data_IF_963516527603
#
_entry.id   IF_963516527603
#
_cell.length_a   1.000
_cell.length_b   1.000
_cell.length_c   1.000
_cell.angle_alpha   90.00
_cell.angle_beta   90.00
_cell.angle_gamma   90.00
#
_symmetry.space_group_name_H-M   'P 1'
#
loop_
_entity.id
_entity.type
_entity.pdbx_description
1 polymer ?
#
# COMPACT_ATOMS: atom_id res chain seq x y z
N UNK A 1 -25.78 26.47 -4.72
CA UNK A 1 -24.49 25.66 -4.99
C UNK A 1 -22.84 27.02 -4.94
N UNK A 2 -22.49 26.41 -3.70
CA UNK A 2 -21.79 27.66 -2.80
C UNK A 2 -20.60 26.37 -3.19
N UNK A 3 -19.37 27.25 -3.49
CA UNK A 3 -18.17 26.69 -4.07
C UNK A 3 -17.34 27.54 -2.82
N UNK A 4 -16.79 26.46 -2.49
CA UNK A 4 -16.22 26.32 -0.99
C UNK A 4 -14.86 26.73 -1.36
N UNK A 5 -14.64 27.95 -1.15
CA UNK A 5 -12.86 28.39 -1.72
C UNK A 5 -12.58 28.18 -0.43
N UNK A 6 -11.50 27.45 -0.74
CA UNK A 6 -10.53 26.92 -0.18
C UNK A 6 -9.25 28.16 0.13
N UNK A 7 -9.12 28.97 1.29
CA UNK A 7 -7.91 30.14 1.18
C UNK A 7 -6.82 29.21 1.56
N UNK A 8 -6.13 29.31 0.90
CA UNK A 8 -4.57 29.06 1.47
C UNK A 8 -3.28 30.56 2.05
N UNK A 9 -3.51 30.19 3.15
CA UNK A 9 -2.53 31.10 3.69
C UNK A 9 -1.56 30.40 4.10
N UNK A 10 -0.01 30.80 3.90
CA UNK A 10 1.23 30.70 4.31
C UNK A 10 1.74 31.59 4.83
N UNK A 11 2.60 31.27 5.75
CA UNK A 11 3.24 32.47 6.41
C UNK A 11 4.73 32.20 6.20
N UNK A 12 5.44 33.31 5.96
CA UNK A 12 7.51 33.26 5.47
C UNK A 12 7.62 34.21 6.93
N UNK A 13 9.06 34.05 7.20
CA UNK A 13 9.61 34.82 8.03
C UNK A 13 10.27 36.05 7.37
N UNK A 14 10.49 36.04 5.99
CA UNK A 14 11.15 37.23 5.40
C UNK A 14 10.13 37.58 4.20
N UNK A 15 10.33 39.21 4.03
CA UNK A 15 9.56 39.57 3.14
C UNK A 15 9.97 39.15 1.56
N UNK A 16 11.31 38.67 1.55
CA UNK A 16 11.94 38.15 0.36
C UNK A 16 11.61 37.00 -0.58
N UNK A 17 11.31 35.95 0.69
CA UNK A 17 10.60 34.40 0.81
C UNK A 17 8.82 34.95 0.59
N UNK A 18 8.13 35.50 1.12
CA UNK A 18 6.95 35.72 0.92
C UNK A 18 6.64 36.33 -0.71
N UNK A 19 7.51 36.89 -1.38
CA UNK A 19 7.73 37.93 -2.89
C UNK A 19 7.87 36.62 -3.77
N UNK A 20 8.94 36.12 -3.15
CA UNK A 20 9.57 34.72 -4.42
C UNK A 20 8.27 33.73 -4.51
N UNK A 21 7.65 33.22 -3.25
CA UNK A 21 6.54 32.38 -3.56
C UNK A 21 5.65 32.75 -4.34
N UNK A 22 5.06 34.55 -3.92
CA UNK A 22 3.71 35.17 -4.63
C UNK A 22 4.22 35.33 -6.26
N UNK A 23 5.52 35.41 -6.43
CA UNK A 23 5.88 35.79 -8.22
C UNK A 23 6.19 33.99 -8.39
N UNK A 24 6.00 33.06 -7.91
CA UNK A 24 6.16 31.56 -7.95
C UNK A 24 4.64 30.80 -8.39
N UNK A 25 3.58 31.71 -7.82
CA UNK A 25 2.17 31.51 -7.41
C UNK A 25 1.61 32.04 -9.14
N UNK A 26 2.07 33.06 -9.04
CA UNK A 26 1.86 34.18 -10.26
C UNK A 26 2.05 33.16 -11.67
N UNK A 27 3.31 33.42 -11.76
CA UNK A 27 3.86 31.96 -12.84
C UNK A 27 3.29 31.29 -13.39
N UNK A 28 2.12 30.34 -12.02
CA UNK A 28 1.67 29.31 -12.19
C UNK A 28 0.33 29.14 -12.96
N UNK A 29 -0.12 30.26 -11.61
CA UNK A 29 -1.38 30.96 -13.05
C UNK A 29 -1.45 31.34 -14.49
N UNK A 30 -0.45 31.70 -14.81
CA UNK A 30 -0.25 32.67 -15.97
C UNK A 30 0.21 30.97 -16.92
N UNK A 31 0.80 30.63 -16.50
CA UNK A 31 0.69 28.80 -17.29
C UNK A 31 -0.14 28.69 -17.55
N UNK A 32 -1.11 28.21 -16.31
CA UNK A 32 -2.59 27.71 -17.04
C UNK A 32 -3.81 28.57 -17.48
N UNK A 33 -3.23 29.92 -17.63
CA UNK A 33 -4.16 30.53 -18.18
C UNK A 33 -3.49 30.41 -19.88
N UNK A 34 -2.45 30.56 -20.33
CA UNK A 34 -2.00 30.16 -21.24
C UNK A 34 -2.45 29.56 -22.75
N UNK A 35 -3.14 28.33 -21.97
CA UNK A 35 -2.78 27.15 -22.53
C UNK A 35 -1.91 25.99 -22.81
N UNK A 36 -0.98 26.40 -22.09
CA UNK A 36 0.70 25.75 -22.39
C UNK A 36 0.15 24.67 -20.51
N UNK A 37 -0.47 23.44 -21.22
CA UNK A 37 -0.74 23.07 -20.31
C UNK A 37 0.69 21.67 -19.12
N UNK A 38 1.26 22.88 -18.25
CA UNK A 38 1.20 22.36 -17.34
C UNK A 38 -0.21 22.14 -16.70
N UNK A 39 -0.45 20.78 -16.90
CA UNK A 39 -1.08 20.11 -15.55
C UNK A 39 -0.54 20.80 -14.60
N UNK A 40 -1.44 21.67 -13.59
CA UNK A 40 -1.31 21.02 -11.98
C UNK A 40 -1.56 20.29 -11.71
N UNK A 41 -0.06 19.11 -12.11
CA UNK A 41 0.00 17.67 -11.78
C UNK A 41 -0.02 17.91 -10.02
N UNK A 42 -1.56 17.94 -10.00
CA UNK A 42 -1.76 17.10 -8.64
C UNK A 42 -0.70 15.96 -8.62
N UNK A 43 0.41 15.81 -7.73
CA UNK A 43 1.13 14.52 -8.10
C UNK A 43 0.48 13.46 -6.98
N UNK A 44 -0.60 13.71 -6.75
CA UNK A 44 -1.69 12.88 -5.73
C UNK A 44 -2.63 12.16 -7.18
N UNK A 45 -2.47 13.04 -8.09
CA UNK A 45 -3.43 12.16 -9.05
C UNK A 45 -2.56 10.75 -10.37
N UNK A 46 -1.40 10.92 -9.98
CA UNK A 46 -0.53 9.56 -10.78
C UNK A 46 -1.55 8.11 -10.22
N UNK A 47 -1.69 7.51 -10.91
CA UNK A 47 -1.78 6.26 -11.00
C UNK A 47 -1.11 5.54 -10.17
N UNK A 48 -2.04 4.26 -9.33
CA UNK A 48 -1.23 3.32 -8.89
C UNK A 48 -0.10 2.68 -9.65
N UNK A 49 -0.51 2.31 -10.73
CA UNK A 49 0.34 1.42 -12.02
C UNK A 49 1.54 2.69 -12.30
N UNK A 50 1.45 3.81 -12.30
CA UNK A 50 2.46 4.86 -13.16
C UNK A 50 3.43 4.78 -11.27
N UNK A 51 2.69 5.19 -10.99
CA UNK A 51 3.45 5.50 -9.50
C UNK A 51 4.55 4.44 -9.68
N UNK A 52 4.15 3.07 -9.32
CA UNK A 52 4.80 1.69 -9.08
C UNK A 52 5.59 1.67 -10.27
N UNK A 53 5.75 1.73 -11.60
CA UNK A 53 6.30 1.41 -12.87
C UNK A 53 7.26 2.79 -12.75
N UNK A 54 7.09 3.86 -12.55
CA UNK A 54 7.76 5.33 -12.76
C UNK A 54 9.01 5.96 -11.77
N UNK A 55 7.95 5.49 -10.50
CA UNK A 55 8.52 6.29 -9.74
C UNK A 55 8.97 5.38 -8.15
N UNK A 56 8.51 4.02 -7.76
CA UNK A 56 8.56 3.24 -6.82
C UNK A 56 9.39 1.97 -7.44
N UNK A 57 9.52 1.49 -8.38
CA UNK A 57 10.27 0.13 -8.84
C UNK A 57 11.82 0.79 -8.55
N UNK A 58 12.19 1.56 -9.50
CA UNK A 58 13.86 2.15 -9.62
C UNK A 58 14.40 2.01 -8.12
N UNK A 59 13.82 2.69 -7.23
CA UNK A 59 13.84 2.82 -5.91
C UNK A 59 13.93 1.49 -5.03
N UNK A 60 13.10 0.98 -5.23
CA UNK A 60 12.95 -0.58 -4.43
C UNK A 60 14.70 -1.33 -4.84
N UNK A 61 14.42 -1.49 -6.13
CA UNK A 61 15.38 -2.05 -6.99
C UNK A 61 16.96 -1.51 -5.96
N UNK A 62 16.95 -0.01 -5.51
CA UNK A 62 18.06 0.75 -4.98
C UNK A 62 18.49 0.58 -3.76
N UNK A 63 17.08 -0.30 -3.30
CA UNK A 63 16.92 -0.22 -1.53
C UNK A 63 16.32 0.90 -1.11
N UNK A 64 16.20 1.75 -1.33
CA UNK A 64 15.75 3.44 -0.97
C UNK A 64 14.18 2.62 0.13
N UNK A 65 13.38 2.38 -0.46
CA UNK A 65 12.04 2.31 -0.41
C UNK A 65 12.02 0.67 1.12
N UNK A 66 13.02 0.47 1.21
CA UNK A 66 13.21 -0.82 2.44
C UNK A 66 14.19 -0.44 3.64
N UNK A 67 13.92 -0.93 4.89
CA UNK A 67 14.82 -1.01 5.69
C UNK A 67 15.54 -1.77 5.77
N UNK A 68 16.32 -2.53 4.89
CA UNK A 68 16.97 -3.00 4.81
C UNK A 68 18.54 -2.79 4.61
N UNK A 69 19.57 -3.14 5.33
CA UNK A 69 21.08 -2.44 4.84
C UNK A 69 21.68 -2.59 3.65
N UNK A 70 20.71 -3.58 2.65
CA UNK A 70 21.40 -4.07 1.83
C UNK A 70 20.26 -3.78 0.58
N UNK A 71 20.53 -3.61 -0.54
CA UNK A 71 19.64 -4.00 -2.02
C UNK A 71 19.29 -5.04 -1.90
N UNK A 72 17.80 -5.24 -2.53
CA UNK A 72 17.32 -6.36 -2.69
C UNK A 72 18.12 -7.29 -3.59
N UNK A 73 18.10 -8.65 -3.32
CA UNK A 73 18.45 -9.54 -4.16
C UNK A 73 18.01 -9.91 -5.57
N UNK A 74 18.30 -10.22 -6.71
CA UNK A 74 17.88 -10.18 -8.30
C UNK A 74 16.49 -11.19 -7.88
N UNK A 75 16.63 -12.26 -7.23
CA UNK A 75 15.54 -13.45 -7.01
C UNK A 75 14.28 -12.93 -6.29
N UNK A 76 14.54 -11.96 -5.39
CA UNK A 76 14.11 -10.53 -4.84
C UNK A 76 12.89 -9.88 -5.68
N UNK A 77 13.86 -9.28 -5.97
CA UNK A 77 13.09 -8.31 -7.21
C UNK A 77 12.00 -9.52 -8.49
N UNK A 78 12.61 -10.37 -8.85
CA UNK A 78 11.67 -11.08 -9.68
C UNK A 78 10.64 -11.46 -8.79
N UNK A 79 10.84 -11.99 -8.01
CA UNK A 79 9.14 -12.09 -6.92
C UNK A 79 8.79 -11.16 -6.23
N UNK A 80 9.31 -9.79 -6.29
CA UNK A 80 8.53 -8.60 -6.14
C UNK A 80 7.20 -8.11 -7.14
N UNK A 81 8.21 -8.37 -8.59
CA UNK A 81 7.79 -8.23 -9.34
C UNK A 81 6.03 -9.41 -9.74
N UNK A 82 6.43 -10.24 -9.46
CA UNK A 82 5.29 -11.39 -9.38
C UNK A 82 4.64 -11.00 -9.02
N UNK A 83 4.26 -10.83 -7.72
CA UNK A 83 3.45 -10.07 -6.91
C UNK A 83 2.84 -9.00 -6.98
N UNK A 84 3.66 -8.13 -7.89
CA UNK A 84 3.00 -6.55 -8.37
C UNK A 84 2.03 -7.05 -9.52
N UNK A 85 2.42 -7.77 -10.37
CA UNK A 85 1.89 -8.11 -11.20
C UNK A 85 0.78 -8.95 -11.41
N UNK A 86 0.60 -9.95 -10.27
CA UNK A 86 0.00 -10.92 -9.93
C UNK A 86 -1.52 -10.85 -9.38
N UNK A 87 -1.17 -9.72 -8.56
CA UNK A 87 -2.10 -9.15 -7.17
C UNK A 87 -2.30 -7.74 -6.68
N UNK A 88 -1.50 -7.25 -7.42
CA UNK A 88 -1.23 -5.68 -6.28
C UNK A 88 -1.91 -4.82 -7.62
N UNK A 89 -1.24 -4.76 -9.02
CA UNK A 89 -1.52 -4.14 -9.95
C UNK A 89 -2.99 -3.98 -10.41
N UNK A 90 -3.65 -5.62 -10.30
CA UNK A 90 -4.99 -5.66 -10.79
C UNK A 90 -6.06 -5.00 -9.75
N UNK A 91 -5.40 -5.04 -8.42
CA UNK A 91 -6.44 -4.88 -7.40
C UNK A 91 -6.01 -3.10 -7.48
N UNK A 92 -4.97 -2.73 -7.38
CA UNK A 92 -5.09 -1.05 -7.22
C UNK A 92 -4.51 -0.23 -7.85
N UNK A 93 -4.34 -0.54 -9.36
CA UNK A 93 -3.28 -0.38 -10.33
C UNK A 93 -4.34 1.13 -11.29
N UNK A 94 -5.13 0.91 -11.12
CA UNK A 94 -6.36 2.20 -11.51
C UNK A 94 -6.73 2.61 -10.53
N UNK A 95 -6.55 2.63 -9.58
CA UNK A 95 -7.00 4.07 -8.59
C UNK A 95 -5.60 5.00 -8.58
N UNK A 96 -5.84 6.63 -8.52
CA UNK A 96 -5.04 7.15 -8.20
C UNK A 96 -4.29 7.53 -6.74
N UNK A 97 -3.16 7.46 -6.43
CA UNK A 97 -2.72 7.44 -5.29
C UNK A 97 -3.47 8.28 -3.92
N UNK A 98 -3.41 9.41 -4.59
CA UNK A 98 -4.35 10.37 -3.65
C UNK A 98 -5.88 9.72 -3.54
N UNK A 99 -6.49 9.31 -4.51
CA UNK A 99 -7.61 8.56 -3.99
C UNK A 99 -7.85 7.42 -3.40
N UNK A 100 -6.85 6.43 -3.08
CA UNK A 100 -6.70 5.66 -2.17
C UNK A 100 -6.54 5.89 -0.51
N UNK A 101 -5.33 6.94 -0.86
CA UNK A 101 -5.06 7.50 -0.03
C UNK A 101 -6.28 8.47 0.91
N UNK A 102 -7.53 9.36 0.84
CA UNK A 102 -7.88 9.69 0.89
C UNK A 102 -9.81 9.00 1.27
N UNK A 103 -9.45 7.83 0.82
CA UNK A 103 -10.94 6.42 0.86
C UNK A 103 -10.37 5.01 1.81
N UNK A 104 -10.35 5.43 2.84
CA UNK A 104 -10.17 3.89 3.59
C UNK A 104 -10.56 2.79 3.80
N UNK A 105 -11.82 3.32 3.51
CA UNK A 105 -13.07 2.04 3.22
C UNK A 105 -12.74 1.50 1.97
N UNK A 106 -12.17 2.10 1.04
CA UNK A 106 -11.89 1.08 -0.43
C UNK A 106 -11.04 0.37 -0.01
N UNK A 107 -9.64 0.75 0.34
CA UNK A 107 -8.33 -0.02 0.79
C UNK A 107 -8.57 -1.02 1.31
N UNK A 108 -9.41 -0.54 2.41
CA UNK A 108 -9.72 -1.40 3.56
C UNK A 108 -10.42 -2.99 2.53
N UNK A 109 -11.77 -2.86 2.30
CA UNK A 109 -12.68 -3.85 1.64
C UNK A 109 -11.69 -4.23 0.50
N UNK A 110 -10.65 -3.73 -0.10
CA UNK A 110 -9.92 -4.84 -1.19
C UNK A 110 -8.68 -5.06 -1.07
N UNK A 111 -7.77 -5.02 0.14
CA UNK A 111 -7.08 -5.86 0.83
C UNK A 111 -7.87 -7.23 1.67
N UNK A 112 -9.08 -6.85 2.27
CA UNK A 112 -9.31 -7.74 3.28
C UNK A 112 -10.23 -8.41 2.28
N UNK A 113 -10.26 -8.41 1.15
CA UNK A 113 -11.17 -9.39 0.33
C UNK A 113 -9.66 -10.64 -0.23
N UNK A 114 -8.69 -9.42 -0.29
CA UNK A 114 -7.69 -10.38 -0.74
C UNK A 114 -6.80 -11.03 0.21
N UNK A 115 -7.03 -11.14 1.08
CA UNK A 115 -6.62 -11.58 2.45
C UNK A 115 -7.02 -12.85 2.63
N UNK A 116 -8.53 -13.21 2.30
CA UNK A 116 -9.17 -14.36 2.41
C UNK A 116 -9.02 -15.28 1.14
N UNK A 117 -8.33 -14.72 0.12
CA UNK A 117 -7.76 -14.88 -1.23
C UNK A 117 -6.34 -15.90 -1.30
N UNK A 118 -5.02 -15.00 -0.61
CA UNK A 118 -4.13 -15.04 -0.84
C UNK A 118 -3.16 -15.70 0.40
N UNK A 119 -2.88 -16.63 0.62
CA UNK A 119 -2.03 -16.98 1.86
C UNK A 119 -0.95 -16.18 2.21
N UNK A 120 -0.12 -15.85 1.16
CA UNK A 120 1.16 -15.25 1.44
C UNK A 120 0.48 -13.07 1.33
N UNK A 121 -0.59 -12.93 1.83
CA UNK A 121 -0.91 -11.13 2.14
C UNK A 121 -0.45 -10.44 2.96
N UNK A 122 0.78 -11.16 3.57
CA UNK A 122 1.53 -10.13 4.42
C UNK A 122 2.66 -9.25 3.71
N UNK A 123 2.99 -9.95 2.89
CA UNK A 123 3.83 -9.34 1.36
C UNK A 123 3.10 -8.59 0.80
N UNK A 124 1.78 -9.29 0.16
CA UNK A 124 1.17 -7.42 -0.11
C UNK A 124 0.92 -6.23 0.13
N UNK A 125 0.16 -6.75 1.73
CA UNK A 125 0.44 -5.80 2.95
C UNK A 125 1.86 -4.89 2.72
N UNK A 126 2.89 -5.21 3.21
CA UNK A 126 4.14 -4.87 3.12
C UNK A 126 4.29 -3.91 1.78
N UNK A 127 4.23 -4.57 1.01
CA UNK A 127 4.04 -3.63 -0.42
C UNK A 127 3.21 -2.23 -0.45
N UNK A 128 2.22 -2.65 -0.44
CA UNK A 128 1.14 -1.23 -0.61
C UNK A 128 1.65 -0.38 0.41
N UNK A 129 2.31 -0.76 1.85
CA UNK A 129 2.48 0.37 2.22
C UNK A 129 3.31 1.12 1.95
N UNK A 130 5.00 0.22 1.87
CA UNK A 130 6.22 1.09 1.25
C UNK A 130 5.46 1.84 0.15
N UNK A 131 4.58 1.62 -1.25
CA UNK A 131 4.36 2.78 -1.59
C UNK A 131 3.67 4.12 -1.18
N UNK A 132 2.75 3.81 -0.68
CA UNK A 132 2.29 4.99 0.32
C UNK A 132 3.12 5.79 0.96
N UNK A 133 3.94 4.66 1.84
CA UNK A 133 5.40 5.31 2.43
C UNK A 133 6.69 6.52 1.66
N UNK A 134 6.75 5.57 0.64
CA UNK A 134 7.50 6.65 -0.49
C UNK A 134 6.86 7.63 -1.06
N UNK A 135 5.26 7.51 -1.19
CA UNK A 135 4.87 8.54 -2.27
C UNK A 135 4.58 10.11 -0.77
N UNK A 136 4.60 9.74 0.53
CA UNK A 136 4.81 10.83 1.06
C UNK A 136 6.03 10.95 1.44
N UNK A 137 6.84 10.39 1.32
CA UNK A 137 8.44 10.75 0.90
C UNK A 137 8.83 11.92 0.24
N UNK A 138 8.15 11.66 -0.95
CA UNK A 138 8.69 12.20 -2.01
C UNK A 138 7.02 13.10 -2.62
N UNK A 139 6.24 13.58 -1.42
CA UNK A 139 5.56 14.78 -1.57
C UNK A 139 4.11 14.41 -2.69
N UNK A 140 3.95 13.00 -3.12
CA UNK A 140 3.22 13.55 -4.08
C UNK A 140 1.67 13.47 -3.10
N UNK A 141 1.71 12.67 -1.61
CA UNK A 141 0.91 12.98 -0.85
C UNK A 141 1.61 13.82 0.78
N UNK A 142 0.38 14.60 0.81
CA UNK A 142 1.06 14.93 2.20
C UNK A 142 0.83 14.23 3.44
N UNK A 143 0.69 13.31 3.83
CA UNK A 143 0.62 11.93 4.79
C UNK A 143 -0.02 10.99 4.11
N UNK A 144 0.51 9.48 4.80
CA UNK A 144 0.34 8.54 4.82
C UNK A 144 -1.26 8.24 5.73
N UNK A 145 -2.06 8.31 5.07
CA UNK A 145 -3.22 8.25 5.94
C UNK A 145 -3.61 6.50 6.00
N UNK A 146 -2.67 5.37 5.48
CA UNK A 146 -3.63 4.18 5.42
C UNK A 146 -2.56 3.19 6.30
N UNK A 147 -1.50 3.93 6.59
CA UNK A 147 -0.79 2.78 7.15
C UNK A 147 -1.05 2.15 8.84
N UNK A 148 -1.80 2.63 9.20
CA UNK A 148 -2.25 2.25 10.44
C UNK A 148 -4.11 0.85 10.00
N UNK A 149 -4.57 1.68 8.97
CA UNK A 149 -5.49 1.16 8.42
C UNK A 149 -5.15 -0.15 7.43
N UNK A 150 -4.00 -0.67 7.02
CA UNK A 150 -3.44 -1.75 6.31
C UNK A 150 -2.77 -2.62 6.91
N UNK A 151 -2.07 -2.25 8.33
CA UNK A 151 -1.24 -2.65 9.04
C UNK A 151 -2.34 -3.91 10.08
N UNK A 152 -3.25 -3.62 10.32
CA UNK A 152 -4.58 -3.94 10.85
C UNK A 152 -5.40 -5.33 10.42
N UNK A 153 -5.05 -5.65 8.92
CA UNK A 153 -5.58 -6.86 8.14
C UNK A 153 -4.96 -7.37 8.26
N UNK A 154 -5.82 -8.44 8.66
CA UNK A 154 -5.11 -9.92 9.26
C UNK A 154 -5.20 -10.64 8.33
N UNK A 155 -4.21 -11.87 7.76
CA UNK A 155 -3.47 -13.06 6.70
C UNK A 155 -4.85 -14.03 6.99
N UNK A 156 -5.58 -13.69 6.22
CA UNK A 156 -7.08 -14.55 6.70
C UNK A 156 -6.99 -15.90 6.06
N UNK A 157 -6.66 -16.06 4.84
CA UNK A 157 -6.17 -17.55 4.77
C UNK A 157 -5.44 -17.73 5.06
N UNK A 158 -4.34 -17.38 5.68
CA UNK A 158 -3.21 -18.24 6.20
C UNK A 158 -3.32 -18.50 7.72
N UNK A 159 -4.37 -17.82 8.24
CA UNK A 159 -4.85 -18.23 9.45
C UNK A 159 -5.71 -19.26 9.68
N UNK A 160 -6.80 -19.64 8.45
CA UNK A 160 -7.75 -20.69 8.34
C UNK A 160 -7.21 -22.07 8.05
N UNK A 161 -6.29 -21.70 6.78
CA UNK A 161 -5.60 -22.61 6.39
C UNK A 161 -4.91 -23.49 7.85
N UNK A 162 -4.25 -22.68 8.46
CA UNK A 162 -3.47 -23.21 9.78
C UNK A 162 -4.81 -23.74 10.77
N UNK A 163 -5.58 -22.92 10.98
CA UNK A 163 -6.92 -23.84 11.95
C UNK A 163 -7.24 -25.06 11.82
N UNK A 164 -7.64 -25.31 10.06
CA UNK A 164 -7.79 -26.48 9.46
C UNK A 164 -7.28 -27.86 10.06
N UNK A 165 -5.77 -27.26 9.30
CA UNK A 165 -4.64 -28.30 9.41
C UNK A 165 -5.00 -28.69 11.24
N UNK A 166 -4.92 -27.70 12.01
CA UNK A 166 -4.15 -28.38 13.53
C UNK A 166 -5.82 -28.48 13.82
N UNK A 167 -6.78 -28.75 13.29
CA UNK A 167 -8.14 -29.22 13.88
C UNK A 167 -8.42 -30.68 13.45
N UNK A 168 -7.76 -30.62 11.91
CA UNK A 168 -7.59 -32.58 11.82
C UNK A 168 -6.66 -33.01 12.32
N UNK A 169 -5.55 -32.68 12.94
CA UNK A 169 -4.68 -33.36 13.60
C UNK A 169 -5.02 -33.63 14.70
N UNK A 170 -6.13 -32.92 15.30
CA UNK A 170 -6.52 -32.84 16.57
C UNK A 170 -7.41 -34.32 16.42
N UNK A 171 -8.41 -34.38 15.10
CA UNK A 171 -9.19 -35.29 15.40
C UNK A 171 -8.58 -37.06 14.96
N UNK A 172 -7.62 -36.43 14.38
CA UNK A 172 -6.81 -37.92 14.23
C UNK A 172 -5.94 -38.53 15.37
N UNK A 173 -5.72 -38.00 16.05
CA UNK A 173 -4.91 -37.90 17.08
C UNK A 173 -6.17 -38.62 18.36
N UNK A 174 -7.40 -37.84 18.32
CA UNK A 174 -8.62 -38.35 19.56
C UNK A 174 -9.27 -39.83 18.15
N UNK A 175 -9.21 -39.91 16.95
CA UNK A 175 -9.46 -41.38 16.60
C UNK A 175 -8.56 -42.40 16.95
N UNK A 176 -7.55 -42.46 17.24
CA UNK A 176 -6.48 -42.72 17.20
C UNK A 176 -6.58 -43.55 18.71
N UNK A 177 -7.21 -42.47 19.53
CA UNK A 177 -7.30 -42.73 20.46
C UNK A 177 -8.33 -43.55 21.03
N UNK A 178 -10.10 -43.23 20.45
CA UNK A 178 -10.59 -44.26 20.35
C UNK A 178 -10.54 -45.73 20.03
N UNK A 179 -9.43 -45.94 18.90
CA UNK A 179 -9.38 -47.13 18.18
C UNK A 179 -8.68 -48.21 18.50
N UNK A 180 -7.35 -47.28 19.22
CA UNK A 180 -6.12 -47.80 20.23
C UNK A 180 -6.47 -48.18 21.49
N UNK A 181 -7.29 -48.88 21.76
CA UNK A 181 -7.58 -49.63 23.73
C UNK A 181 -8.03 -51.04 23.07
N UNK A 182 -7.36 -52.31 23.25
CA UNK A 182 -7.66 -53.43 23.51
C UNK A 182 -6.17 -53.86 23.96
N UNK A 183 -5.99 -53.10 25.50
CA UNK A 183 -4.92 -53.50 26.74
C UNK A 183 -5.35 -53.45 28.22
N UNK A 184 -6.61 -53.25 28.24
CA UNK A 184 -6.72 -53.59 29.93
C UNK A 184 -8.55 -54.26 29.89
N UNK A 185 -8.43 -55.51 29.42
CA UNK A 185 -8.51 -56.89 29.47
C UNK A 185 -8.58 -58.25 30.15
N UNK A 186 -7.98 -58.67 30.98
CA UNK A 186 -6.82 -59.42 31.44
C UNK A 186 -5.55 -58.18 32.28
N UNK A 187 -5.56 -58.51 33.38
CA UNK A 187 -5.82 -59.65 34.21
C UNK A 187 -6.47 -59.25 35.46
#
# INVERSE_FOLDING_TARGET
MGINKKVIEKRFKLRSEAKKYELELQNKIDKILSGESTKLETNGSILFSDFYHNVWWESYKAGQTTSTTKPPSQATIDGTEIVFRKHILPLLGNYSIDFLNQNKQVILNLLTQKAEEYANFKVIRSYVNSIFDWAEELEYIETNRLSKTISRIKATKKLNYKRVKMMKIYICHNQNFKHGSPLLKKI
#
